data_IF_047400928714
#
_entry.id   IF_047400928714
#
_cell.length_a   1.000
_cell.length_b   1.000
_cell.length_c   1.000
_cell.angle_alpha   90.00
_cell.angle_beta   90.00
_cell.angle_gamma   90.00
#
_symmetry.space_group_name_H-M   'P 1'
#
loop_
_entity.id
_entity.type
_entity.pdbx_description
1 polymer ?
#
# COMPACT_ATOMS: atom_id res chain seq x y z
N UNK A 1 32.38 -11.58 6.74
CA UNK A 1 31.19 -12.26 7.30
C UNK A 1 30.58 -12.70 6.34
N UNK A 2 30.48 -13.34 5.31
CA UNK A 2 29.67 -14.33 4.23
C UNK A 2 28.61 -14.62 4.62
N UNK A 3 27.35 -13.47 4.16
CA UNK A 3 25.67 -14.11 4.35
C UNK A 3 26.00 -15.22 3.49
N UNK A 4 25.09 -16.12 3.90
CA UNK A 4 25.09 -17.30 3.97
C UNK A 4 23.79 -17.32 1.99
N UNK A 5 24.24 -18.41 1.27
CA UNK A 5 23.48 -18.24 -0.48
C UNK A 5 21.97 -18.77 0.20
N UNK A 6 21.43 -18.92 1.30
CA UNK A 6 20.25 -19.09 1.37
C UNK A 6 19.43 -17.58 1.85
N UNK A 7 20.64 -16.80 3.32
CA UNK A 7 20.23 -15.32 3.00
C UNK A 7 19.51 -14.24 2.11
N UNK A 8 20.04 -14.52 1.15
CA UNK A 8 19.88 -13.80 -0.34
C UNK A 8 18.74 -14.14 -0.98
N UNK A 9 18.31 -15.76 -0.79
CA UNK A 9 17.34 -15.98 -1.66
C UNK A 9 16.36 -15.66 -1.20
N UNK A 10 15.86 -15.74 0.37
CA UNK A 10 15.22 -14.91 1.02
C UNK A 10 14.71 -13.79 0.91
N UNK A 11 15.64 -13.25 1.02
CA UNK A 11 15.32 -11.51 0.94
C UNK A 11 14.93 -11.13 -0.31
N UNK A 12 15.41 -11.42 -1.35
CA UNK A 12 14.96 -11.98 -2.66
C UNK A 12 13.07 -12.39 -3.10
N UNK A 13 13.05 -12.99 -2.12
CA UNK A 13 11.44 -14.07 -2.22
C UNK A 13 10.51 -12.98 -1.76
N UNK A 14 11.18 -12.01 0.15
CA UNK A 14 10.23 -11.39 0.72
C UNK A 14 10.29 -10.12 -0.18
N UNK A 15 11.54 -9.20 -1.09
CA UNK A 15 11.07 -8.00 -1.71
C UNK A 15 9.89 -8.46 -2.53
N UNK A 16 10.21 -9.71 -3.74
CA UNK A 16 9.11 -9.73 -4.61
C UNK A 16 7.96 -10.12 -4.08
N UNK A 17 7.51 -10.22 -3.05
CA UNK A 17 5.86 -10.46 -2.36
C UNK A 17 5.07 -9.14 -1.90
N UNK A 18 6.35 -8.14 -1.49
CA UNK A 18 6.52 -6.54 -1.36
C UNK A 18 6.10 -6.04 -2.50
N UNK A 19 6.83 -6.88 -3.87
CA UNK A 19 6.63 -5.89 -5.23
C UNK A 19 5.40 -5.88 -5.64
N UNK A 20 4.79 -7.31 -5.13
CA UNK A 20 3.48 -7.62 -6.23
C UNK A 20 2.35 -6.73 -5.35
N UNK A 21 2.21 -7.19 -3.98
CA UNK A 21 1.68 -6.58 -3.01
C UNK A 21 1.17 -4.93 -3.29
N UNK A 22 2.54 -4.03 -3.44
CA UNK A 22 2.55 -2.70 -3.52
C UNK A 22 1.48 -2.66 -5.35
N UNK A 23 1.78 -3.50 -6.24
CA UNK A 23 0.72 -3.16 -7.62
C UNK A 23 -0.49 -3.09 -7.40
N UNK A 24 -0.57 -4.23 -6.40
CA UNK A 24 -2.66 -4.49 -6.24
C UNK A 24 -2.83 -3.24 -5.59
N UNK A 25 -1.67 -2.74 -4.17
CA UNK A 25 -2.43 -1.67 -3.93
C UNK A 25 -2.24 -0.02 -4.59
N UNK A 26 -1.70 -0.18 -5.77
CA UNK A 26 -1.55 1.08 -7.03
C UNK A 26 -2.92 0.89 -7.51
N UNK A 27 -3.18 -0.67 -7.86
CA UNK A 27 -4.30 -0.59 -9.04
C UNK A 27 -5.65 -0.36 -8.00
N UNK A 28 -5.88 -0.85 -6.64
CA UNK A 28 -6.53 -0.44 -5.84
C UNK A 28 -6.41 1.12 -6.02
N UNK A 29 -5.48 1.70 -5.29
CA UNK A 29 -5.90 3.44 -5.42
C UNK A 29 -6.26 3.72 -6.72
N UNK A 30 -5.80 3.80 -7.67
CA UNK A 30 -6.01 4.24 -9.22
C UNK A 30 -7.76 4.00 -8.99
N UNK A 31 -8.53 2.67 -8.76
CA UNK A 31 -9.53 2.74 -8.67
C UNK A 31 -10.51 3.21 -7.86
N UNK A 32 -9.77 3.24 -6.55
CA UNK A 32 -10.49 4.28 -5.31
C UNK A 32 -10.27 6.16 -6.01
N UNK A 33 -9.59 6.55 -6.52
CA UNK A 33 -9.49 7.69 -6.68
C UNK A 33 -10.50 8.37 -8.14
N UNK A 34 -10.91 7.18 -9.20
CA UNK A 34 -11.43 7.00 -9.91
C UNK A 34 -13.06 6.99 -9.44
N UNK A 35 -13.37 6.27 -8.39
CA UNK A 35 -14.16 6.13 -7.98
C UNK A 35 -14.96 7.38 -7.33
N UNK A 36 -13.59 8.36 -6.42
CA UNK A 36 -14.39 9.17 -5.68
C UNK A 36 -14.34 10.28 -5.94
N UNK A 37 -13.63 10.44 -7.68
CA UNK A 37 -13.68 12.10 -7.89
C UNK A 37 -14.96 12.19 -8.98
N UNK A 38 -15.54 10.94 -9.21
CA UNK A 38 -17.26 11.33 -10.15
C UNK A 38 -18.36 11.36 -9.28
N UNK A 39 -17.55 11.24 -7.63
CA UNK A 39 -18.94 11.86 -6.80
C UNK A 39 -18.46 13.09 -6.69
N UNK A 40 -17.71 13.78 -6.05
CA UNK A 40 -16.87 15.02 -6.55
C UNK A 40 -16.86 16.50 -6.99
N UNK A 41 -16.77 15.91 -8.09
CA UNK A 41 -16.97 16.93 -9.38
C UNK A 41 -17.95 16.65 -10.63
N UNK A 42 -18.73 17.70 -10.69
CA UNK A 42 -19.74 17.77 -11.28
C UNK A 42 -19.59 17.73 -13.18
N UNK A 43 -17.90 18.71 -13.20
CA UNK A 43 -17.73 18.56 -14.92
C UNK A 43 -16.76 17.81 -15.43
N UNK A 44 -16.35 16.40 -14.90
CA UNK A 44 -16.29 15.17 -15.15
C UNK A 44 -17.14 14.48 -15.29
N UNK A 45 -18.24 14.21 -15.03
CA UNK A 45 -19.51 14.11 -15.15
C UNK A 45 -20.06 14.31 -16.17
N UNK A 46 -19.62 14.69 -17.33
CA UNK A 46 -20.03 14.80 -18.87
C UNK A 46 -19.87 13.52 -19.40
N UNK A 47 -20.76 12.88 -19.27
CA UNK A 47 -21.12 11.97 -20.27
C UNK A 47 -21.58 10.32 -20.04
N UNK A 48 -22.96 9.89 -21.01
CA UNK A 48 -22.86 8.71 -21.09
C UNK A 48 -23.89 7.74 -20.03
N UNK A 49 -24.13 8.23 -18.53
CA UNK A 49 -24.56 7.45 -17.72
C UNK A 49 -25.67 8.33 -16.82
N UNK A 50 -26.67 7.54 -16.89
CA UNK A 50 -27.85 8.10 -15.98
C UNK A 50 -27.19 8.00 -14.74
N UNK A 51 -28.10 8.89 -13.45
CA UNK A 51 -27.41 9.40 -12.23
C UNK A 51 -27.46 8.25 -11.09
N UNK A 52 -28.03 7.48 -11.27
CA UNK A 52 -28.21 6.18 -10.53
C UNK A 52 -27.16 4.87 -11.17
N UNK A 53 -27.24 5.14 -12.19
CA UNK A 53 -26.35 4.41 -12.89
C UNK A 53 -24.86 4.29 -12.70
N UNK A 54 -24.28 5.75 -13.00
CA UNK A 54 -23.23 6.20 -12.23
C UNK A 54 -22.69 5.62 -10.88
N UNK A 55 -23.33 6.46 -9.52
CA UNK A 55 -23.67 6.18 -8.69
C UNK A 55 -23.19 4.30 -8.21
N UNK A 56 -23.80 3.65 -8.63
CA UNK A 56 -23.50 2.00 -9.29
C UNK A 56 -22.01 1.70 -9.48
N UNK A 57 -21.74 2.41 -10.85
CA UNK A 57 -20.33 2.21 -11.08
C UNK A 57 -19.47 2.50 -9.96
N UNK A 58 -19.61 3.96 -9.68
CA UNK A 58 -18.85 4.44 -8.10
C UNK A 58 -18.38 3.47 -6.82
N UNK A 59 -19.80 3.00 -6.75
CA UNK A 59 -19.60 1.96 -5.60
C UNK A 59 -19.03 0.51 -6.00
N UNK A 60 -19.21 0.15 -7.19
CA UNK A 60 -18.57 -0.87 -7.78
C UNK A 60 -16.75 -0.46 -7.71
N UNK A 61 -16.68 0.50 -8.54
CA UNK A 61 -15.28 1.14 -8.26
C UNK A 61 -14.43 0.98 -6.93
N UNK A 62 -15.27 1.89 -6.16
CA UNK A 62 -14.86 1.67 -4.32
C UNK A 62 -14.41 0.87 -4.03
N UNK A 63 -15.37 -0.28 -3.93
CA UNK A 63 -15.14 -1.57 -3.47
C UNK A 63 -14.29 -2.31 -3.80
N UNK A 64 -14.00 -2.49 -5.23
CA UNK A 64 -13.06 -3.46 -6.05
C UNK A 64 -11.55 -2.61 -5.41
N UNK A 65 -11.59 -1.33 -5.67
CA UNK A 65 -10.38 -0.74 -5.10
C UNK A 65 -10.11 -1.33 -3.92
N UNK A 66 -10.93 -0.73 -2.73
CA UNK A 66 -10.71 -1.55 -1.23
C UNK A 66 -10.40 -2.80 -1.45
N UNK A 67 -10.70 -3.53 -2.01
CA UNK A 67 -10.59 -5.72 -1.88
C UNK A 67 -9.58 -5.38 -2.65
N UNK A 68 -8.77 -4.75 -3.70
CA UNK A 68 -7.42 -4.70 -4.51
C UNK A 68 -6.51 -4.25 -3.44
N UNK A 69 -6.53 -3.24 -2.72
CA UNK A 69 -5.33 -3.33 -1.61
C UNK A 69 -5.95 -3.82 -0.47
N UNK A 70 -6.80 -4.53 -0.16
CA UNK A 70 -6.72 -5.53 1.08
C UNK A 70 -5.92 -6.55 0.67
N UNK A 71 -6.51 -6.80 -0.20
CA UNK A 71 -5.46 -8.46 -0.82
C UNK A 71 -4.17 -7.76 -1.02
N UNK A 72 -3.79 -6.97 -2.04
CA UNK A 72 -2.45 -6.79 -1.79
C UNK A 72 -1.61 -6.34 -0.53
N UNK A 73 -1.77 -5.62 0.75
CA UNK A 73 -1.50 -5.98 1.53
C UNK A 73 -1.64 -6.91 2.57
N UNK A 74 -2.61 -7.42 2.85
CA UNK A 74 -2.44 -8.60 3.35
C UNK A 74 -2.20 -9.87 2.50
N UNK A 75 -2.47 -10.52 1.46
CA UNK A 75 -2.03 -11.54 0.78
C UNK A 75 -0.41 -11.72 0.64
N UNK A 76 0.09 -10.40 0.05
CA UNK A 76 1.59 -10.17 -0.61
C UNK A 76 2.58 -9.36 0.51
N UNK A 77 2.14 -8.39 0.45
CA UNK A 77 2.69 -7.24 1.44
C UNK A 77 3.31 -7.68 2.31
N UNK A 78 2.41 -7.57 3.20
CA UNK A 78 2.66 -7.52 4.96
C UNK A 78 3.30 -9.58 5.37
N UNK A 79 3.19 -10.28 4.61
CA UNK A 79 3.93 -11.24 4.22
C UNK A 79 5.72 -11.15 4.06
N UNK A 80 5.58 -10.40 3.68
CA UNK A 80 6.99 -9.94 3.21
C UNK A 80 7.83 -8.80 3.80
N UNK A 81 6.70 -7.82 4.42
CA UNK A 81 7.67 -7.29 5.46
C UNK A 81 8.10 -8.01 6.57
N UNK A 82 7.04 -8.99 7.20
CA UNK A 82 6.94 -10.15 8.15
C UNK A 82 8.17 -11.09 7.86
N UNK A 83 8.62 -11.50 6.64
CA UNK A 83 9.72 -11.96 6.46
C UNK A 83 11.21 -11.43 6.42
N UNK A 84 11.19 -9.77 6.43
CA UNK A 84 11.96 -8.84 6.42
C UNK A 84 12.36 -8.75 8.50
N UNK A 85 11.12 -8.86 8.68
CA UNK A 85 11.43 -9.13 10.26
C UNK A 85 12.15 -9.89 10.74
N UNK A 86 12.16 -11.36 10.70
CA UNK A 86 12.71 -12.76 10.94
C UNK A 86 14.11 -12.54 10.73
N UNK A 87 14.48 -11.62 9.13
CA UNK A 87 15.57 -11.14 9.02
C UNK A 87 16.80 -10.43 9.75
N UNK A 88 15.73 -9.09 10.14
CA UNK A 88 16.59 -7.99 11.14
C UNK A 88 15.14 -7.84 12.09
N UNK A 89 15.86 -7.51 13.20
CA UNK A 89 14.69 -6.99 14.14
C UNK A 89 14.06 -5.54 13.82
N UNK A 90 14.84 -4.40 13.54
CA UNK A 90 14.73 -3.63 12.66
C UNK A 90 13.30 -3.02 12.23
N UNK A 91 12.95 -3.98 11.45
CA UNK A 91 11.62 -4.24 10.36
C UNK A 91 10.13 -4.77 11.40
N UNK A 92 10.55 -4.86 12.90
CA UNK A 92 9.06 -5.18 13.52
C UNK A 92 8.26 -4.17 13.56
N UNK A 93 8.76 -2.91 13.92
CA UNK A 93 7.64 -1.57 14.44
C UNK A 93 6.84 -1.44 12.79
N UNK A 94 7.52 -1.36 12.15
CA UNK A 94 6.78 -1.05 10.43
C UNK A 94 6.08 -2.49 10.38
N UNK A 95 6.66 -3.86 10.06
CA UNK A 95 5.64 -4.66 9.78
C UNK A 95 4.28 -4.79 10.95
N UNK A 96 4.24 -4.63 12.20
CA UNK A 96 2.86 -4.57 13.13
C UNK A 96 2.26 -3.51 13.05
N UNK A 97 2.65 -2.03 12.53
CA UNK A 97 1.74 -0.78 12.12
C UNK A 97 1.10 -1.00 10.99
N UNK A 98 1.76 -1.99 9.97
CA UNK A 98 1.33 -2.17 8.47
C UNK A 98 0.21 -2.65 8.48
N UNK A 99 0.54 -4.17 9.43
CA UNK A 99 -0.11 -5.37 9.87
C UNK A 99 -2.02 -4.94 10.37
N UNK A 100 -1.66 -4.58 11.44
CA UNK A 100 -2.68 -3.90 12.05
C UNK A 100 -3.64 -2.39 11.31
N UNK A 101 -2.84 -1.87 11.02
CA UNK A 101 -3.39 -0.33 10.47
C UNK A 101 -4.14 -0.57 9.03
N UNK A 102 -3.08 -1.23 8.10
CA UNK A 102 -3.97 -1.68 6.88
C UNK A 102 -4.95 -2.69 6.71
N UNK A 103 -4.82 -3.66 7.61
CA UNK A 103 -5.64 -4.70 8.20
C UNK A 103 -7.11 -4.38 8.01
N UNK A 104 -7.13 -4.01 9.58
CA UNK A 104 -8.34 -3.96 10.13
C UNK A 104 -8.97 -2.18 9.77
N UNK A 105 -8.12 -1.36 9.41
CA UNK A 105 -8.32 -0.07 8.50
C UNK A 105 -9.22 0.06 7.09
N UNK A 106 -8.68 -1.71 6.33
CA UNK A 106 -9.07 -1.42 4.92
C UNK A 106 -10.39 -2.74 5.17
N UNK A 107 -10.40 -3.17 6.14
CA UNK A 107 -11.71 -4.41 6.48
C UNK A 107 -12.73 -3.74 7.31
N UNK A 108 -12.15 -2.34 7.72
CA UNK A 108 -13.56 -1.16 8.61
C UNK A 108 -14.13 -0.85 7.22
N UNK A 109 -13.45 -0.55 6.06
CA UNK A 109 -13.76 0.92 5.41
C UNK A 109 -15.02 -0.14 4.62
N UNK A 110 -14.63 -1.52 4.32
CA UNK A 110 -16.07 -2.18 3.36
C UNK A 110 -16.85 -1.98 4.63
N UNK A 111 -16.80 -2.24 5.67
CA UNK A 111 -18.16 -2.55 5.97
C UNK A 111 -18.66 -1.14 6.57
N UNK A 112 -17.59 0.20 6.41
CA UNK A 112 -18.25 1.83 5.94
C UNK A 112 -18.95 1.82 5.18
N UNK A 113 -18.45 1.74 3.75
CA UNK A 113 -19.16 2.03 2.74
C UNK A 113 -20.02 1.23 2.46
N UNK A 114 -20.11 0.11 3.02
CA UNK A 114 -21.56 -0.74 2.82
C UNK A 114 -22.34 -0.24 3.66
N UNK A 115 -22.17 0.12 4.49
CA UNK A 115 -23.27 0.90 5.88
C UNK A 115 -23.12 2.79 5.97
N UNK A 116 -22.76 3.26 4.78
CA UNK A 116 -22.26 4.52 4.79
C UNK A 116 -23.89 5.27 4.95
N UNK A 117 -24.94 4.91 4.68
CA UNK A 117 -26.34 5.35 5.09
C UNK A 117 -26.54 5.73 6.41
N UNK A 118 -26.04 5.12 7.20
CA UNK A 118 -26.01 5.07 8.57
C UNK A 118 -25.22 5.96 9.00
N UNK A 119 -25.70 6.52 10.35
CA UNK A 119 -24.35 6.67 11.38
C UNK A 119 -23.81 6.17 12.19
N UNK A 120 -23.71 4.73 11.94
CA UNK A 120 -22.78 3.89 12.50
C UNK A 120 -21.94 3.79 11.21
N UNK A 121 -21.77 4.01 10.26
CA UNK A 121 -21.41 3.94 9.19
C UNK A 121 -20.32 4.50 9.03
N UNK A 122 -20.79 6.05 9.04
CA UNK A 122 -20.07 6.82 8.96
C UNK A 122 -18.71 6.93 10.25
N UNK A 123 -19.32 6.74 11.39
CA UNK A 123 -18.12 6.12 12.42
C UNK A 123 -17.36 5.29 12.30
N UNK A 124 -17.44 4.43 11.58
CA UNK A 124 -16.99 2.95 10.89
C UNK A 124 -15.51 3.75 10.31
N UNK A 125 -16.12 4.50 8.84
CA UNK A 125 -15.44 5.02 8.24
C UNK A 125 -14.47 5.80 8.60
N UNK A 126 -14.80 6.71 9.76
CA UNK A 126 -13.53 7.70 10.65
C UNK A 126 -12.54 6.95 11.57
N UNK A 127 -13.43 5.92 11.98
CA UNK A 127 -12.25 4.75 12.81
C UNK A 127 -10.81 4.77 11.44
N UNK A 128 -11.95 4.00 10.45
CA UNK A 128 -10.77 3.29 9.79
C UNK A 128 -9.82 4.47 9.14
N UNK A 129 -10.24 5.43 8.84
CA UNK A 129 -9.09 6.42 8.03
C UNK A 129 -8.25 6.86 9.34
N UNK A 130 -8.16 6.72 10.23
CA UNK A 130 -7.21 6.31 11.58
C UNK A 130 -6.59 5.59 11.60
N UNK A 131 -7.13 4.12 11.32
CA UNK A 131 -6.20 3.10 11.40
C UNK A 131 -5.10 3.10 10.29
N UNK A 132 -5.88 3.51 8.96
CA UNK A 132 -4.97 3.86 7.79
C UNK A 132 -4.28 4.48 7.97
N UNK A 133 -4.33 5.75 8.73
CA UNK A 133 -2.86 6.70 8.83
C UNK A 133 -2.25 5.59 9.56
N UNK A 134 -2.00 5.47 10.70
CA UNK A 134 -1.19 3.98 11.58
C UNK A 134 -0.25 3.10 10.52
N UNK A 135 -1.41 2.93 9.50
CA UNK A 135 -0.63 1.62 8.39
C UNK A 135 0.19 2.66 7.56
N UNK A 136 0.15 3.52 6.75
CA UNK A 136 0.58 4.76 6.51
C UNK A 136 2.15 5.10 7.32
N UNK A 137 2.22 5.58 8.92
CA UNK A 137 3.23 5.33 9.41
C UNK A 137 4.18 4.43 9.25
N UNK A 138 3.38 3.02 9.42
CA UNK A 138 4.40 2.25 9.46
C UNK A 138 5.34 1.83 7.53
N UNK A 139 4.36 2.40 6.87
CA UNK A 139 4.83 2.43 5.66
C UNK A 139 6.41 3.41 5.28
N UNK A 140 6.25 4.35 6.00
CA UNK A 140 6.99 5.69 6.31
C UNK A 140 8.38 5.14 6.69
N UNK A 141 8.10 4.38 8.11
CA UNK A 141 9.59 3.45 9.15
C UNK A 141 10.16 2.81 8.10
N UNK A 142 8.74 1.65 7.72
CA UNK A 142 9.85 0.76 6.60
C UNK A 142 10.62 1.28 5.48
N UNK A 143 10.02 2.71 4.50
CA UNK A 143 11.12 3.25 3.60
C UNK A 143 11.95 4.04 3.81
N UNK A 144 12.09 4.07 5.43
CA UNK A 144 13.34 4.75 5.85
C UNK A 144 14.44 3.75 6.44
N UNK A 145 13.74 2.56 6.97
CA UNK A 145 14.54 1.43 7.18
C UNK A 145 15.36 0.82 6.19
N UNK A 146 14.45 0.52 5.06
CA UNK A 146 14.72 0.00 4.01
C UNK A 146 16.01 1.16 2.99
N UNK A 147 15.72 2.38 2.94
CA UNK A 147 16.68 3.00 3.04
C UNK A 147 18.39 3.13 3.53
N UNK A 148 18.21 3.24 4.80
CA UNK A 148 19.16 2.71 5.60
C UNK A 148 19.96 1.47 5.18
N UNK A 149 19.66 0.18 5.10
CA UNK A 149 19.67 -1.43 4.64
C UNK A 149 20.14 -1.08 3.39
N UNK A 150 19.46 -0.67 2.44
CA UNK A 150 19.74 -0.63 0.55
C UNK A 150 20.59 0.21 -0.14
N UNK A 151 20.76 1.05 0.32
CA UNK A 151 21.35 2.26 0.24
C UNK A 151 21.08 3.44 -0.74
N UNK A 152 19.51 3.20 -0.85
CA UNK A 152 18.87 3.20 -2.24
C UNK A 152 17.86 4.76 -1.82
N UNK A 153 18.41 5.59 -2.67
CA UNK A 153 17.57 7.01 -2.45
C UNK A 153 16.35 7.21 -2.62
N UNK A 154 15.59 6.19 -3.49
CA UNK A 154 14.55 5.68 -4.34
C UNK A 154 13.78 5.09 -2.38
N UNK A 155 13.82 4.86 -1.45
CA UNK A 155 13.01 4.51 -0.63
C UNK A 155 13.10 6.02 0.51
N UNK A 156 14.29 6.74 0.23
CA UNK A 156 13.82 7.72 1.12
C UNK A 156 13.24 8.95 0.84
N UNK A 157 13.04 8.85 -1.22
CA UNK A 157 12.35 9.73 -1.62
C UNK A 157 10.44 9.04 -1.77
N UNK A 158 10.92 7.97 -1.63
CA UNK A 158 9.18 7.39 -1.51
C UNK A 158 8.89 7.66 0.29
N UNK A 159 9.30 7.86 0.91
CA UNK A 159 9.19 7.78 2.44
C UNK A 159 8.76 9.37 3.20
N UNK A 160 9.51 10.41 1.95
CA UNK A 160 9.15 11.53 2.00
C UNK A 160 8.13 11.98 1.27
N UNK A 161 7.59 11.34 0.45
CA UNK A 161 6.29 12.00 -0.03
C UNK A 161 5.45 11.18 0.52
N UNK A 162 5.82 10.09 0.93
CA UNK A 162 4.41 9.16 1.86
C UNK A 162 4.11 10.10 3.10
N UNK A 163 4.91 11.14 3.68
CA UNK A 163 4.68 12.15 4.68
C UNK A 163 3.40 13.32 4.10
N UNK A 164 3.97 13.03 3.03
CA UNK A 164 3.42 14.46 2.00
C UNK A 164 1.82 13.70 1.82
N UNK A 165 1.97 12.74 1.54
CA UNK A 165 0.76 11.87 1.35
C UNK A 165 -0.16 11.30 2.16
N UNK A 166 -0.11 11.20 2.90
CA UNK A 166 -0.82 11.46 4.39
C UNK A 166 -2.00 12.63 4.17
N UNK A 167 -1.72 13.68 3.62
CA UNK A 167 -2.58 14.80 3.32
C UNK A 167 -3.12 14.59 1.91
N UNK A 168 -2.37 14.44 0.79
CA UNK A 168 -2.15 14.44 -0.48
C UNK A 168 -2.63 12.77 -0.93
N UNK A 169 -3.55 12.74 -1.30
CA UNK A 169 -3.75 11.31 -2.31
C UNK A 169 -3.44 10.88 -2.83
N UNK A 170 -2.52 12.00 -3.91
CA UNK A 170 -2.31 11.53 -5.32
C UNK A 170 -0.39 11.59 -4.98
N UNK A 171 -0.03 12.50 -3.49
CA UNK A 171 1.09 12.00 -3.19
C UNK A 171 1.83 10.46 -2.46
N UNK A 172 0.34 10.68 -2.25
CA UNK A 172 0.22 8.72 -1.54
C UNK A 172 0.63 7.38 -2.84
N UNK A 173 -0.34 8.43 -3.69
CA UNK A 173 -0.32 7.03 -4.73
C UNK A 173 1.38 7.32 -5.76
N UNK A 174 1.65 8.19 -5.71
CA UNK A 174 3.27 8.59 -5.85
C UNK A 174 4.63 7.65 -5.11
N UNK A 175 4.36 7.58 -3.86
CA UNK A 175 5.13 7.17 -3.18
C UNK A 175 4.69 5.27 -3.13
N UNK A 176 3.58 5.18 -3.38
CA UNK A 176 3.36 3.50 -3.49
C UNK A 176 4.15 2.84 -4.84
N UNK A 177 4.08 4.04 -5.95
CA UNK A 177 4.91 4.07 -7.68
C UNK A 177 6.06 3.91 -6.89
N UNK A 178 6.56 4.95 -6.42
CA UNK A 178 8.00 4.82 -6.25
C UNK A 178 8.98 3.41 -5.31
N UNK A 179 8.23 3.17 -4.13
CA UNK A 179 8.55 2.22 -3.74
C UNK A 179 8.63 1.32 -4.24
N UNK A 180 7.51 0.66 -5.60
CA UNK A 180 7.57 -0.03 -6.15
C UNK A 180 9.04 -0.21 -7.03
N UNK A 181 9.22 0.59 -7.43
CA UNK A 181 10.47 0.67 -8.47
C UNK A 181 11.69 0.67 -7.86
N UNK A 182 11.45 0.93 -6.98
CA UNK A 182 13.27 1.18 -5.51
C UNK A 182 13.30 -0.57 -5.53
N UNK A 183 12.21 -1.53 -4.48
CA UNK A 183 11.63 -2.81 -4.68
C UNK A 183 12.39 -3.72 -5.98
N UNK A 184 12.12 -3.07 -7.15
CA UNK A 184 12.30 -3.58 -8.39
C UNK A 184 14.04 -3.95 -8.74
N UNK A 185 14.41 -2.25 -8.30
CA UNK A 185 16.14 -1.93 -8.20
C UNK A 185 16.60 -2.83 -7.50
N UNK A 186 15.98 -3.09 -6.03
CA UNK A 186 16.73 -4.15 -5.05
C UNK A 186 16.90 -5.30 -5.49
N UNK A 187 15.86 -5.87 -6.20
CA UNK A 187 15.75 -7.49 -6.53
C UNK A 187 16.88 -7.96 -7.56
N UNK A 188 17.17 -6.49 -8.58
CA UNK A 188 17.95 -6.66 -9.82
C UNK A 188 19.02 -6.95 -9.00
N UNK A 189 19.43 -5.77 -8.01
CA UNK A 189 21.18 -6.10 -7.43
C UNK A 189 21.17 -7.58 -7.00
N UNK A 190 20.16 -8.16 -5.90
CA UNK A 190 20.68 -9.52 -5.35
C UNK A 190 20.78 -10.61 -6.39
N UNK A 191 19.65 -10.29 -7.51
CA UNK A 191 19.62 -11.51 -8.46
C UNK A 191 20.77 -11.30 -9.12
N UNK A 192 21.75 -10.64 -9.28
CA UNK A 192 23.11 -10.19 -10.25
C UNK A 192 23.93 -10.71 -9.29
N UNK A 193 24.36 -10.62 -8.12
CA UNK A 193 25.17 -10.90 -6.70
C UNK A 193 25.50 -12.02 -7.23
N UNK A 194 24.32 -12.59 -7.53
CA UNK A 194 24.20 -14.65 -7.20
C UNK A 194 25.03 -15.00 -8.30
N UNK A 195 25.24 -13.87 -9.46
CA UNK A 195 25.92 -14.83 -10.86
C UNK A 195 27.48 -14.73 -11.11
N UNK A 196 27.56 -13.77 -9.58
CA UNK A 196 29.06 -13.38 -9.94
C UNK A 196 29.79 -14.07 -8.67
N UNK A 197 29.31 -15.00 -7.93
CA UNK A 197 29.42 -16.22 -6.97
C UNK A 197 29.69 -17.71 -7.58
#
# INVERSE_FOLDING_TARGET
>A
MFESPQEHTDLVFSFKAMRRGLFLVILGNLLLSVGTETITNPVLAVAFLGTELRNFVNLVLVLAGVVLALVGFYFMFVPGVTDLKESDPDYATPALLIEYGYMFGLILSIFGILSAWSVIGLLMLVLSLALLVIGMIGMIILCFRLYYNEESNLYMIAGIIFVIGIFINVAALISYILMYLALGKTIRRYSTSKQLT
#
